data_IF_923897611217
#
_entry.id   IF_923897611217
#
_cell.length_a   1.000
_cell.length_b   1.000
_cell.length_c   1.000
_cell.angle_alpha   90.00
_cell.angle_beta   90.00
_cell.angle_gamma   90.00
#
_symmetry.space_group_name_H-M   'P 1'
#
loop_
_entity.id
_entity.type
_entity.pdbx_description
1 polymer ?
#
# COMPACT_ATOMS: atom_id res chain seq x y z
N UNK A 1 -3.68 -18.52 0.06
CA UNK A 1 -4.88 -17.09 -0.70
C UNK A 1 -6.05 -17.15 -1.78
N UNK A 2 -5.66 -18.60 -2.82
CA UNK A 2 -6.57 -19.05 -3.76
C UNK A 2 -8.18 -20.00 -2.91
N UNK A 3 -8.26 -20.61 -1.82
CA UNK A 3 -9.48 -20.79 -1.30
C UNK A 3 -10.24 -19.69 -1.26
N UNK A 4 -9.40 -18.48 -0.47
CA UNK A 4 -10.71 -17.45 -0.23
C UNK A 4 -10.91 -16.88 -1.49
N UNK A 5 -9.91 -16.27 -2.41
CA UNK A 5 -10.37 -16.17 -3.82
C UNK A 5 -11.45 -16.76 -4.38
N UNK A 6 -11.38 -18.17 -4.36
CA UNK A 6 -12.77 -18.84 -4.81
C UNK A 6 -13.93 -18.59 -4.09
N UNK A 7 -14.05 -18.67 -2.80
CA UNK A 7 -14.93 -18.61 -1.68
C UNK A 7 -15.56 -16.90 -2.14
N UNK A 8 -14.84 -15.88 -2.96
CA UNK A 8 -15.48 -14.22 -2.62
C UNK A 8 -15.82 -14.65 -4.46
N UNK A 9 -15.28 -15.10 -5.24
CA UNK A 9 -15.95 -15.80 -6.58
C UNK A 9 -17.24 -16.82 -6.64
N UNK A 10 -16.99 -17.51 -5.68
CA UNK A 10 -18.27 -18.55 -5.50
C UNK A 10 -19.46 -18.02 -4.82
N UNK A 11 -19.45 -17.57 -3.93
CA UNK A 11 -20.26 -16.67 -2.83
C UNK A 11 -21.05 -15.77 -3.06
N UNK A 12 -20.49 -14.44 -3.37
CA UNK A 12 -20.40 -13.16 -3.52
C UNK A 12 -20.45 -12.77 -5.25
N UNK A 13 -20.15 -13.91 -6.38
CA UNK A 13 -20.09 -13.35 -7.49
C UNK A 13 -19.13 -12.26 -7.41
N UNK A 14 -17.65 -12.04 -7.08
CA UNK A 14 -16.82 -10.79 -6.95
C UNK A 14 -16.05 -11.75 -8.41
N UNK A 15 -15.31 -10.69 -9.10
CA UNK A 15 -14.51 -11.20 -9.83
C UNK A 15 -12.93 -11.05 -9.56
N UNK A 16 -11.68 -11.57 -10.23
CA UNK A 16 -10.68 -11.33 -9.86
C UNK A 16 -10.25 -9.68 -10.91
N UNK A 17 -9.96 -8.33 -10.18
CA UNK A 17 -10.07 -7.17 -10.54
C UNK A 17 -8.62 -6.97 -10.82
N UNK A 18 -7.37 -7.18 -10.17
CA UNK A 18 -6.12 -7.36 -10.57
C UNK A 18 -5.43 -8.29 -9.47
N UNK A 19 -4.18 -8.58 -9.73
CA UNK A 19 -3.49 -9.65 -9.70
C UNK A 19 -1.88 -9.10 -9.77
N UNK A 20 -1.01 -8.94 -8.53
CA UNK A 20 0.50 -9.03 -8.47
C UNK A 20 1.31 -10.22 -7.92
N UNK A 21 2.28 -10.89 -8.71
CA UNK A 21 3.07 -12.13 -8.16
C UNK A 21 4.18 -11.38 -7.18
N UNK A 22 5.29 -12.55 -6.94
CA UNK A 22 6.56 -11.99 -6.08
C UNK A 22 7.73 -11.83 -6.76
N UNK A 23 7.72 -11.67 -8.50
CA UNK A 23 7.89 -11.05 -9.46
C UNK A 23 8.18 -9.50 -9.68
N UNK A 24 6.94 -9.34 -9.23
CA UNK A 24 6.13 -7.76 -9.00
C UNK A 24 6.41 -6.93 -7.73
N UNK A 25 6.04 -7.70 -6.95
CA UNK A 25 6.26 -7.37 -5.55
C UNK A 25 7.20 -7.66 -4.19
N UNK A 26 8.58 -7.42 -4.54
CA UNK A 26 9.44 -8.09 -4.04
C UNK A 26 10.62 -6.59 -3.52
N UNK A 27 11.49 -6.61 -2.19
CA UNK A 27 12.64 -6.44 -1.95
C UNK A 27 13.73 -7.13 -2.26
N UNK A 28 14.97 -6.76 -2.05
CA UNK A 28 16.25 -7.38 -1.76
C UNK A 28 15.77 -8.97 -1.07
N UNK A 29 14.94 -8.74 0.01
CA UNK A 29 14.97 -9.54 1.27
C UNK A 29 13.62 -10.59 1.55
N UNK A 30 12.36 -10.24 1.06
CA UNK A 30 11.04 -10.62 0.68
C UNK A 30 9.89 -10.21 -0.21
N UNK A 31 9.01 -11.09 -0.27
CA UNK A 31 8.16 -10.77 -0.97
C UNK A 31 6.67 -11.23 -0.83
N UNK A 32 5.71 -10.76 -1.92
CA UNK A 32 4.24 -10.78 -0.91
C UNK A 32 3.55 -11.49 -2.83
N UNK A 33 2.53 -12.12 -2.52
CA UNK A 33 1.27 -12.27 -3.52
C UNK A 33 0.22 -11.44 -3.21
N UNK A 34 -0.39 -10.82 -4.25
CA UNK A 34 -1.87 -10.21 -4.01
C UNK A 34 -2.97 -10.65 -5.46
N UNK A 35 -3.48 -11.00 -4.78
CA UNK A 35 -5.02 -10.70 -5.68
C UNK A 35 -6.23 -9.97 -5.07
N UNK A 36 -6.78 -8.97 -5.87
CA UNK A 36 -7.71 -8.12 -5.40
C UNK A 36 -9.07 -8.84 -6.16
N UNK A 37 -10.29 -8.93 -5.23
CA UNK A 37 -11.24 -9.36 -5.65
C UNK A 37 -11.92 -7.88 -5.64
N UNK A 38 -13.10 -7.46 -6.46
CA UNK A 38 -14.02 -6.91 -6.83
C UNK A 38 -15.33 -7.38 -6.85
N UNK A 39 -16.47 -6.69 -6.28
CA UNK A 39 -17.89 -6.66 -6.90
C UNK A 39 -18.07 -6.25 -8.11
N UNK A 40 -18.80 -7.01 -8.46
CA UNK A 40 -19.74 -6.70 -9.88
C UNK A 40 -19.72 -5.25 -10.69
N UNK A 41 -19.76 -4.53 -9.79
CA UNK A 41 -19.54 -2.98 -9.95
C UNK A 41 -18.60 -2.18 -9.40
N UNK A 42 -17.35 -2.83 -9.34
CA UNK A 42 -16.39 -2.72 -8.44
C UNK A 42 -16.12 -1.34 -8.08
N UNK A 43 -16.88 -1.64 -6.90
CA UNK A 43 -17.40 -1.07 -5.55
C UNK A 43 -16.72 -1.28 -4.68
N UNK A 44 -16.99 -2.50 -4.09
CA UNK A 44 -15.73 -3.42 -3.07
C UNK A 44 -14.71 -3.87 -3.42
N UNK A 45 -13.28 -3.13 -3.15
CA UNK A 45 -12.67 -3.69 -3.36
C UNK A 45 -11.73 -4.80 -2.09
N UNK A 46 -11.23 -6.00 -2.25
CA UNK A 46 -10.49 -6.86 -1.55
C UNK A 46 -9.44 -7.36 -1.53
N UNK A 47 -8.07 -6.73 -1.42
CA UNK A 47 -7.34 -7.29 -1.86
C UNK A 47 -6.70 -8.22 -0.67
N UNK A 48 -6.42 -9.53 -1.62
CA UNK A 48 -5.93 -10.42 -0.44
C UNK A 48 -4.38 -11.10 -0.59
N UNK A 49 -3.63 -10.88 0.73
CA UNK A 49 -2.09 -11.40 0.21
C UNK A 49 -1.95 -12.61 0.87
N UNK A 50 -1.03 -13.41 0.31
CA UNK A 50 -0.15 -14.35 0.71
C UNK A 50 0.74 -14.21 1.28
N UNK A 51 2.18 -14.47 1.73
CA UNK A 51 3.68 -14.76 2.14
C UNK A 51 4.22 -15.27 0.86
N UNK A 52 5.11 -14.66 0.19
CA UNK A 52 5.34 -14.96 -0.88
C UNK A 52 7.39 -15.59 -0.27
N UNK A 53 8.30 -16.58 -1.13
CA UNK A 53 9.74 -16.81 -0.77
C UNK A 53 10.07 -15.93 -0.72
N UNK A 54 10.77 -15.52 -0.23
CA UNK A 54 12.15 -14.32 0.00
C UNK A 54 13.81 -14.70 0.61
N UNK A 55 14.57 -14.20 0.89
CA UNK A 55 15.71 -14.70 1.70
C UNK A 55 14.94 -14.27 3.19
N UNK A 56 14.61 -13.24 3.53
CA UNK A 56 14.14 -13.33 4.68
C UNK A 56 12.62 -13.90 4.91
N UNK A 57 11.85 -13.58 5.88
CA UNK A 57 10.53 -13.88 6.36
C UNK A 57 9.64 -12.76 6.01
N UNK A 58 8.37 -12.87 5.46
CA UNK A 58 7.58 -11.58 4.77
C UNK A 58 6.75 -11.20 5.67
N UNK A 59 6.68 -9.91 5.34
CA UNK A 59 5.60 -9.16 6.28
C UNK A 59 3.90 -9.60 6.50
N UNK A 60 4.04 -10.40 5.77
CA UNK A 60 2.44 -11.25 5.78
C UNK A 60 2.57 -12.37 6.73
N UNK A 61 3.74 -12.76 6.25
CA UNK A 61 4.17 -14.02 7.68
C UNK A 61 4.17 -13.53 8.96
N UNK A 62 4.71 -12.26 9.07
CA UNK A 62 4.71 -11.75 10.31
C UNK A 62 2.85 -10.75 10.88
N UNK A 63 2.24 -10.43 10.24
CA UNK A 63 1.24 -10.23 10.31
C UNK A 63 0.39 -11.95 11.02
N UNK A 64 0.76 -13.07 10.34
CA UNK A 64 -0.10 -14.19 11.02
C UNK A 64 0.63 -14.37 11.80
N UNK A 65 1.88 -14.58 12.32
CA UNK A 65 2.15 -14.81 13.47
C UNK A 65 1.83 -14.29 14.99
N UNK A 66 1.37 -12.58 14.74
CA UNK A 66 1.35 -11.90 15.70
C UNK A 66 -0.24 -12.07 15.88
N UNK A 67 -1.29 -12.21 14.75
CA UNK A 67 -2.62 -12.63 14.51
C UNK A 67 -2.88 -13.56 15.17
N UNK A 68 -2.07 -14.63 14.78
CA UNK A 68 -2.45 -16.17 15.22
C UNK A 68 -3.33 -16.81 14.19
N UNK A 69 -4.07 -16.12 12.99
CA UNK A 69 -4.73 -16.79 11.84
C UNK A 69 -4.39 -16.03 10.50
N UNK A 70 -5.11 -15.90 9.54
CA UNK A 70 -5.64 -14.98 8.57
C UNK A 70 -6.11 -13.53 8.83
N UNK A 71 -6.54 -12.72 8.92
CA UNK A 71 -7.26 -12.05 9.16
C UNK A 71 -7.33 -10.64 8.13
N UNK A 72 -7.94 -9.30 8.69
CA UNK A 72 -7.85 -8.00 7.60
C UNK A 72 -6.31 -7.39 8.70
N UNK A 73 -5.50 -6.33 6.99
CA UNK A 73 -4.42 -6.26 7.60
C UNK A 73 -4.23 -4.40 7.72
N UNK A 74 -5.56 -4.07 6.60
CA UNK A 74 -5.59 -2.82 6.84
C UNK A 74 -6.93 -2.41 6.12
N UNK A 75 -7.03 -1.28 6.25
CA UNK A 75 -8.30 -0.75 6.09
C UNK A 75 -8.16 0.90 5.35
N UNK A 76 -8.46 1.05 4.23
CA UNK A 76 -7.90 2.21 3.28
C UNK A 76 -9.53 3.36 3.33
N UNK A 77 -9.13 3.95 4.04
CA UNK A 77 -9.81 5.46 4.17
C UNK A 77 -9.77 6.54 2.90
N UNK A 78 -10.94 6.64 2.39
CA UNK A 78 -10.55 7.70 1.16
C UNK A 78 -11.28 9.18 1.63
N UNK A 79 -10.31 10.14 0.96
CA UNK A 79 -10.31 11.71 1.63
C UNK A 79 -10.14 12.24 0.22
N UNK A 80 -10.94 14.00 0.17
CA UNK A 80 -10.78 14.53 -0.81
C UNK A 80 -9.46 15.68 -0.65
N UNK A 81 -8.63 15.37 1.00
CA UNK A 81 -7.58 16.38 0.90
C UNK A 81 -6.66 15.54 2.05
N UNK A 82 -6.06 14.95 1.30
CA UNK A 82 -4.79 14.09 1.83
C UNK A 82 -3.70 14.76 2.65
N UNK A 83 -3.58 16.10 2.34
CA UNK A 83 -2.28 16.65 2.90
C UNK A 83 -2.88 17.34 4.24
N UNK A 84 -4.55 17.91 4.27
CA UNK A 84 -5.08 18.24 5.47
C UNK A 84 -5.74 17.17 6.42
N UNK A 85 -5.88 15.86 6.06
CA UNK A 85 -6.25 15.15 6.26
C UNK A 85 -5.55 14.52 7.68
N UNK A 86 -4.33 14.03 6.96
CA UNK A 86 -2.67 14.13 7.51
C UNK A 86 -1.90 14.71 8.63
N UNK A 87 -2.16 15.83 7.95
CA UNK A 87 -1.91 16.94 8.85
C UNK A 87 -2.53 16.62 10.17
N UNK A 88 -3.90 16.83 10.14
CA UNK A 88 -4.64 17.07 11.38
C UNK A 88 -4.58 15.85 12.31
N UNK A 89 -4.44 14.38 11.33
CA UNK A 89 -4.25 13.22 12.01
C UNK A 89 -2.84 13.12 12.62
N UNK A 90 -1.60 13.27 12.53
CA UNK A 90 -0.40 13.60 13.22
C UNK A 90 -0.05 14.87 14.15
N UNK A 91 -1.47 15.86 14.23
CA UNK A 91 -1.33 16.90 15.23
C UNK A 91 -2.35 16.43 15.84
N UNK A 92 -3.39 15.08 16.03
CA UNK A 92 -3.77 14.56 16.98
C UNK A 92 -3.10 13.13 17.21
N UNK A 93 -1.84 12.99 17.26
CA UNK A 93 -0.90 11.97 17.53
C UNK A 93 -0.83 10.60 16.91
N UNK A 94 -2.15 10.43 15.73
CA UNK A 94 -0.89 9.50 14.87
C UNK A 94 0.13 9.40 13.93
N UNK A 95 0.70 8.22 14.14
CA UNK A 95 2.06 8.15 13.42
C UNK A 95 1.68 7.09 12.47
N UNK A 96 2.41 8.07 11.43
CA UNK A 96 2.67 7.22 9.84
C UNK A 96 4.10 6.71 9.74
N UNK A 97 3.81 5.26 9.08
CA UNK A 97 5.19 5.29 8.52
C UNK A 97 6.13 6.28 7.59
N UNK A 98 7.60 5.88 7.72
CA UNK A 98 8.38 6.97 7.24
C UNK A 98 8.61 6.21 5.65
N UNK A 99 9.09 7.11 5.41
CA UNK A 99 9.82 7.06 3.39
C UNK A 99 10.63 7.26 3.23
N UNK A 100 11.23 6.25 2.54
CA UNK A 100 12.98 6.66 2.48
C UNK A 100 13.40 8.01 1.55
N UNK A 101 14.01 8.72 1.79
CA UNK A 101 14.23 9.93 1.06
C UNK A 101 14.50 9.99 -0.56
N UNK A 102 15.32 9.14 -0.77
CA UNK A 102 15.29 8.53 -2.30
C UNK A 102 14.64 8.23 -3.24
N UNK A 103 13.28 7.96 -2.43
CA UNK A 103 11.80 7.74 -3.53
C UNK A 103 11.36 9.74 -4.03
N UNK A 104 11.51 10.48 -3.08
CA UNK A 104 11.19 11.51 -4.06
C UNK A 104 12.20 12.10 -4.83
N UNK A 105 13.16 12.05 -4.71
CA UNK A 105 14.38 12.24 -5.52
C UNK A 105 13.98 11.29 -7.18
N UNK A 106 13.85 10.23 -6.95
CA UNK A 106 12.92 9.39 -7.77
C UNK A 106 11.66 9.99 -8.64
N UNK A 107 10.59 10.23 -7.61
CA UNK A 107 9.48 10.92 -7.99
C UNK A 107 9.49 12.06 -8.43
N UNK A 108 10.17 13.07 -8.58
CA UNK A 108 10.40 14.49 -8.86
C UNK A 108 11.40 14.13 -10.28
N UNK A 109 12.20 13.22 -10.72
CA UNK A 109 13.00 13.02 -12.01
C UNK A 109 11.66 12.52 -12.91
N UNK A 110 10.76 11.28 -12.33
CA UNK A 110 9.59 11.00 -13.33
C UNK A 110 8.59 11.55 -13.40
N UNK A 111 8.00 12.19 -12.27
CA UNK A 111 7.10 13.57 -12.50
C UNK A 111 7.34 14.58 -13.66
N UNK A 112 8.39 15.30 -14.04
CA UNK A 112 9.09 15.79 -14.20
C UNK A 112 8.87 15.45 -15.76
N UNK A 113 9.01 14.44 -16.36
CA UNK A 113 8.28 13.59 -17.80
C UNK A 113 6.34 13.31 -17.76
N UNK A 114 6.14 12.79 -16.47
CA UNK A 114 4.51 12.79 -16.38
C UNK A 114 4.13 13.59 -16.32
N UNK A 115 4.19 14.33 -15.82
CA UNK A 115 3.46 15.88 -15.59
C UNK A 115 2.91 16.82 -16.90
N UNK A 116 3.63 16.29 -18.30
CA UNK A 116 4.16 17.07 -19.24
C UNK A 116 2.69 16.26 -20.29
N UNK A 117 2.71 15.30 -19.95
CA UNK A 117 1.83 14.74 -20.96
C UNK A 117 0.68 13.43 -20.34
N UNK A 118 0.34 13.59 -19.25
CA UNK A 118 -0.79 12.95 -18.51
C UNK A 118 -1.71 14.09 -18.65
N UNK A 119 -3.24 13.59 -18.60
CA UNK A 119 -4.47 14.25 -18.98
C UNK A 119 -4.42 14.88 -17.48
N UNK A 120 -4.64 14.36 -16.48
CA UNK A 120 -4.91 14.91 -14.79
C UNK A 120 -2.99 15.08 -14.06
N UNK A 121 -2.56 16.19 -14.30
CA UNK A 121 -1.37 15.76 -13.35
C UNK A 121 -1.25 15.94 -12.30
N UNK A 122 -0.36 15.93 -11.19
CA UNK A 122 -0.25 15.76 -9.99
C UNK A 122 -0.13 17.09 -9.57
N UNK A 123 -0.67 17.74 -8.88
CA UNK A 123 -0.86 19.20 -8.81
C UNK A 123 -0.46 19.49 -7.11
N UNK A 124 -0.51 18.94 -6.16
CA UNK A 124 0.31 18.91 -4.77
C UNK A 124 1.36 19.43 -4.95
N UNK A 125 1.79 20.25 -3.81
CA UNK A 125 3.26 20.41 -3.59
C UNK A 125 4.08 19.07 -3.57
N UNK A 126 5.22 18.64 -3.76
CA UNK A 126 6.07 17.34 -3.92
C UNK A 126 6.93 17.42 -2.58
N UNK A 127 6.98 18.53 -1.81
CA UNK A 127 7.57 19.42 -0.96
C UNK A 127 6.77 18.53 0.43
N UNK A 128 5.56 19.34 -0.01
CA UNK A 128 4.18 19.08 1.03
C UNK A 128 4.20 17.77 1.24
N UNK A 129 4.42 16.63 0.00
CA UNK A 129 4.01 15.12 0.22
C UNK A 129 5.12 14.67 1.03
N UNK A 130 6.45 15.18 0.70
CA UNK A 130 7.84 14.57 1.40
C UNK A 130 7.43 15.24 2.56
N UNK A 131 7.46 16.35 3.04
CA UNK A 131 6.95 16.20 4.68
C UNK A 131 6.25 15.26 5.16
N UNK A 132 5.01 15.05 4.97
CA UNK A 132 4.06 14.42 5.17
C UNK A 132 4.45 13.04 5.34
N UNK A 133 5.13 12.25 4.34
CA UNK A 133 5.40 10.79 4.34
C UNK A 133 4.58 10.37 2.82
N UNK A 134 3.65 10.86 2.21
CA UNK A 134 2.57 10.57 1.18
C UNK A 134 3.51 10.30 -0.08
N UNK A 135 3.23 8.85 -0.30
CA UNK A 135 3.33 8.48 -1.67
C UNK A 135 2.36 8.94 -2.76
N UNK A 136 3.16 8.68 -3.93
CA UNK A 136 2.07 9.15 -5.24
C UNK A 136 2.19 8.23 -5.89
N UNK A 137 1.53 7.55 -6.46
CA UNK A 137 1.45 6.46 -8.00
C UNK A 137 0.49 7.05 -9.18
N UNK A 138 1.04 6.48 -10.04
CA UNK A 138 0.03 7.74 -11.27
C UNK A 138 0.20 6.25 -12.71
N UNK A 139 -1.14 6.90 -13.21
CA UNK A 139 -1.47 6.52 -14.57
C UNK A 139 -1.35 7.20 -15.85
N UNK A 140 -1.59 7.00 -17.23
CA UNK A 140 -2.10 8.22 -17.94
C UNK A 140 -3.28 9.08 -17.96
N UNK A 141 -4.86 8.28 -17.05
CA UNK A 141 -5.52 9.31 -16.62
C UNK A 141 -5.22 9.88 -15.39
N UNK A 142 -4.53 9.47 -14.42
CA UNK A 142 -4.28 10.45 -13.42
C UNK A 142 -3.53 9.85 -12.64
N UNK A 143 -4.00 9.75 -11.34
CA UNK A 143 -3.03 9.90 -9.54
C UNK A 143 -3.32 9.65 -8.75
N UNK A 144 -2.97 8.56 -7.68
CA UNK A 144 -3.04 8.63 -6.34
C UNK A 144 -2.16 8.76 -5.80
N UNK A 145 -2.73 9.34 -4.13
CA UNK A 145 -1.87 9.79 -3.14
C UNK A 145 -2.28 8.59 -2.15
N UNK A 146 -1.39 8.34 -1.09
CA UNK A 146 -1.46 7.25 -0.16
C UNK A 146 -0.48 7.19 0.60
N UNK A 147 -0.89 7.21 2.13
CA UNK A 147 0.08 6.83 3.39
C UNK A 147 -0.49 5.89 3.97
N UNK A 148 0.68 5.00 4.99
CA UNK A 148 0.04 4.15 5.68
C UNK A 148 0.27 4.73 7.28
N UNK A 149 -0.58 4.51 8.35
CA UNK A 149 -0.34 4.59 9.45
C UNK A 149 1.08 3.39 10.13
N UNK A 150 1.21 4.07 10.91
CA UNK A 150 1.58 2.73 12.24
C UNK A 150 0.75 1.93 12.42
N UNK A 151 1.09 0.21 13.00
CA UNK A 151 0.19 -0.69 13.65
C UNK A 151 -0.55 0.36 14.61
N UNK A 152 -2.35 -0.12 14.35
CA UNK A 152 -3.29 0.73 15.99
C UNK A 152 -2.97 0.10 17.41
N UNK A 153 -2.33 -0.94 17.48
CA UNK A 153 -1.85 -1.84 18.45
C UNK A 153 -0.41 -2.17 18.48
N UNK A 154 0.07 -2.79 19.65
CA UNK A 154 1.93 -2.79 19.83
C UNK A 154 1.92 -4.20 18.91
N UNK A 155 0.60 -5.22 18.79
CA UNK A 155 1.00 -5.91 17.25
C UNK A 155 1.13 -5.56 16.11
N UNK A 156 2.08 -6.18 15.57
CA UNK A 156 2.29 -5.83 14.21
C UNK A 156 1.13 -6.18 13.02
N UNK A 157 0.25 -5.78 13.62
CA UNK A 157 -1.39 -6.03 12.69
C UNK A 157 -2.18 -5.40 11.81
N UNK A 158 -3.06 -4.84 12.60
CA UNK A 158 -3.96 -3.82 11.95
C UNK A 158 -3.52 -2.25 11.98
N UNK A 159 -3.67 -1.94 10.72
CA UNK A 159 -3.50 -0.54 10.07
C UNK A 159 -4.14 0.15 9.50
N UNK A 160 -4.38 1.36 9.40
CA UNK A 160 -4.96 2.01 8.10
C UNK A 160 -4.31 2.64 6.92
N UNK A 161 -4.79 2.88 6.26
CA UNK A 161 -3.91 3.81 5.27
C UNK A 161 -5.37 4.79 4.62
N UNK A 162 -4.50 5.80 4.46
CA UNK A 162 -5.54 7.11 4.07
C UNK A 162 -5.01 7.49 2.50
N UNK A 163 -5.79 7.36 1.79
CA UNK A 163 -5.84 7.23 0.29
C UNK A 163 -6.67 8.45 -0.64
N UNK A 164 -6.14 8.75 -1.59
CA UNK A 164 -6.79 10.56 -2.27
C UNK A 164 -6.79 9.98 -3.68
N UNK A 165 -8.07 10.08 -4.33
CA UNK A 165 -7.56 9.52 -5.75
C UNK A 165 -8.20 10.36 -6.67
N UNK A 166 -7.11 10.51 -8.17
CA UNK A 166 -7.35 11.45 -8.58
C UNK A 166 -7.74 10.86 -9.75
N UNK A 167 -9.10 10.72 -10.49
CA UNK A 167 -9.08 10.15 -11.53
C UNK A 167 -8.59 8.67 -11.82
N UNK A 168 -7.93 7.64 -10.67
CA UNK A 168 -6.98 6.70 -10.24
C UNK A 168 -8.05 5.71 -9.96
N UNK A 169 -8.45 4.85 -10.38
CA UNK A 169 -9.17 3.07 -10.28
C UNK A 169 -8.42 1.71 -9.67
N UNK A 170 -6.90 2.12 -9.72
CA UNK A 170 -6.10 1.11 -9.58
C UNK A 170 -5.18 1.60 -7.94
N UNK A 171 -4.66 0.42 -7.01
CA UNK A 171 -3.78 0.12 -6.71
C UNK A 171 -2.68 0.79 -5.88
N UNK A 172 -2.44 1.89 -6.64
CA UNK A 172 -1.06 2.01 -6.46
C UNK A 172 0.33 0.82 -6.39
N UNK A 173 0.29 -0.04 -7.37
CA UNK A 173 0.93 -0.73 -8.16
C UNK A 173 2.45 -0.26 -8.09
N UNK A 174 2.87 0.98 -8.90
CA UNK A 174 3.95 1.74 -8.50
C UNK A 174 4.48 2.00 -7.46
N UNK A 175 3.84 2.38 -6.10
CA UNK A 175 4.09 2.59 -4.48
C UNK A 175 4.32 1.64 -4.19
N UNK A 176 3.90 -0.19 -4.33
CA UNK A 176 3.76 -1.11 -3.70
C UNK A 176 5.24 -1.51 -3.03
N UNK A 177 6.06 -1.37 -3.94
CA UNK A 177 7.54 -1.47 -4.00
C UNK A 177 7.33 -0.39 -3.04
N UNK A 178 7.91 0.91 -2.45
CA UNK A 178 8.21 1.57 -1.40
C UNK A 178 7.35 1.58 -0.21
N UNK A 179 6.09 1.30 -0.74
CA UNK A 179 5.29 0.93 1.01
C UNK A 179 6.00 -0.89 1.70
N UNK A 180 6.16 -1.73 0.72
CA UNK A 180 6.63 -2.81 0.94
C UNK A 180 8.25 -2.92 1.68
N UNK A 181 9.40 -1.90 0.66
CA UNK A 181 10.18 -1.69 1.94
C UNK A 181 10.27 -0.78 3.27
N UNK A 182 9.18 -0.04 3.46
CA UNK A 182 8.69 1.01 4.42
C UNK A 182 8.02 -0.05 5.17
N UNK A 183 7.66 -0.80 5.14
CA UNK A 183 6.83 -1.85 6.25
C UNK A 183 8.09 -2.79 6.74
N UNK A 184 9.36 -3.43 5.32
CA UNK A 184 9.98 -4.06 6.03
C UNK A 184 11.05 -3.40 6.95
N UNK A 185 11.30 -2.15 6.48
CA UNK A 185 12.23 -1.25 7.50
C UNK A 185 11.74 -1.14 8.97
N UNK A 186 10.13 -1.07 9.61
CA UNK A 186 9.61 -1.15 10.61
C UNK A 186 9.66 -2.52 11.09
N UNK A 187 9.62 -3.88 10.31
CA UNK A 187 9.89 -5.01 10.70
C UNK A 187 11.20 -5.22 11.06
N UNK A 188 11.86 -5.45 11.07
CA UNK A 188 13.39 -5.23 10.64
C UNK A 188 13.67 -4.01 12.33
N UNK A 189 13.32 -3.21 12.42
CA UNK A 189 12.81 -2.08 14.02
C UNK A 189 12.62 -2.88 14.95
N UNK A 190 11.31 -3.96 14.95
CA UNK A 190 10.51 -5.10 15.93
C UNK A 190 11.52 -6.21 16.10
N UNK A 191 12.99 -6.34 15.25
CA UNK A 191 13.62 -7.64 14.93
C UNK A 191 12.48 -8.87 14.27
N UNK A 192 11.90 -8.61 13.80
CA UNK A 192 11.29 -9.97 12.87
C UNK A 192 11.41 -10.11 11.87
N UNK A 193 12.26 -9.43 10.76
CA UNK A 193 12.82 -9.61 9.68
C UNK A 193 13.87 -10.86 9.91
N UNK A 194 13.38 -11.99 10.03
CA UNK A 194 14.80 -13.19 10.27
C UNK A 194 14.81 -14.02 9.12
N UNK A 195 16.16 -14.60 9.12
CA UNK A 195 15.99 -15.48 7.79
C UNK A 195 15.16 -16.33 8.08
N UNK A 196 14.46 -16.75 6.72
CA UNK A 196 13.72 -18.24 6.94
C UNK A 196 14.25 -19.33 7.17
#
# INVERSE_FOLDING_TARGET
MNPIVEFYEKAFDFHRFWSVDDKQVFTEYSALRSIVMADPEERIKVPINEPAEGRKKSQIQEFIDFYGSAGVQHIAINTNDIIQSVKHMKQRGCDFLSIPKTYYDTLRAALSVHNKTCKNPVVEDLDILQSLNILVDYDENGYLLQIFTKPLEDRPTLFVEIIQRNNHNGFGAGNFKSLFESLEMEQELRGNLTDN
#
